data_IF_145981196616
#
_entry.id   IF_145981196616
#
_cell.length_a   1.000
_cell.length_b   1.000
_cell.length_c   1.000
_cell.angle_alpha   90.00
_cell.angle_beta   90.00
_cell.angle_gamma   90.00
#
_symmetry.space_group_name_H-M   'P 1'
#
loop_
_entity.id
_entity.type
_entity.pdbx_description
1 polymer ?
#
# COMPACT_ATOMS: atom_id res chain seq x y z
N UNK A 1 4.66 12.72 -14.26
CA UNK A 1 4.81 12.11 -15.76
C UNK A 1 3.93 13.04 -16.54
N UNK A 2 3.15 13.63 -15.92
CA UNK A 2 1.87 14.09 -17.09
C UNK A 2 0.94 13.14 -17.79
N UNK A 3 0.83 11.83 -17.26
CA UNK A 3 -0.18 11.44 -17.21
C UNK A 3 -1.42 11.19 -15.74
N UNK A 4 -2.75 11.36 -16.63
CA UNK A 4 -3.65 11.61 -15.77
C UNK A 4 -4.26 10.67 -14.58
N UNK A 5 -4.01 9.30 -15.40
CA UNK A 5 -4.48 7.88 -14.20
C UNK A 5 -3.24 6.82 -14.52
N UNK A 6 -2.94 6.92 -13.49
CA UNK A 6 -1.73 5.75 -12.49
C UNK A 6 -2.87 4.56 -12.34
N UNK A 7 -2.52 3.39 -12.23
CA UNK A 7 -3.48 2.32 -11.31
C UNK A 7 -2.02 1.35 -11.48
N UNK A 8 -1.87 0.86 -9.80
CA UNK A 8 -1.26 -0.78 -9.93
C UNK A 8 -1.91 -1.56 -9.29
N UNK A 9 -1.50 -2.81 -9.54
CA UNK A 9 -2.28 -4.05 -9.47
C UNK A 9 -1.44 -4.79 -8.95
N UNK A 10 -1.50 -6.23 -7.83
CA UNK A 10 -0.87 -7.38 -7.15
C UNK A 10 -1.44 -8.56 -8.28
N UNK A 11 -0.33 -9.41 -8.43
CA UNK A 11 -0.69 -10.41 -8.63
C UNK A 11 -1.17 -11.67 -7.83
N UNK A 12 -2.16 -11.84 -7.18
CA UNK A 12 -2.43 -13.36 -5.65
C UNK A 12 -2.27 -14.42 -6.45
N UNK A 13 -3.22 -14.93 -5.31
CA UNK A 13 -3.25 -16.76 -5.68
C UNK A 13 -4.22 -16.53 -7.11
N UNK A 14 -4.03 -17.96 -7.29
CA UNK A 14 -4.58 -18.21 -8.88
C UNK A 14 -4.83 -17.21 -10.04
N UNK A 15 -3.51 -16.61 -9.86
CA UNK A 15 -3.41 -15.63 -11.59
C UNK A 15 -4.25 -14.51 -11.35
N UNK A 16 -4.71 -14.35 -10.35
CA UNK A 16 -5.38 -13.16 -10.40
C UNK A 16 -5.06 -11.88 -10.05
N UNK A 17 -5.17 -10.67 -10.33
CA UNK A 17 -4.73 -9.27 -10.54
C UNK A 17 -5.49 -8.82 -9.68
N UNK A 18 -5.48 -7.95 -8.43
CA UNK A 18 -6.00 -6.92 -7.92
C UNK A 18 -5.56 -6.02 -8.43
N UNK A 19 -6.76 -5.02 -8.46
CA UNK A 19 -6.47 -3.48 -8.92
C UNK A 19 -6.27 -3.04 -7.14
N UNK A 20 -5.63 -2.76 -6.53
CA UNK A 20 -5.27 -1.67 -5.14
C UNK A 20 -5.07 -0.73 -5.38
N UNK A 21 -4.37 0.21 -5.86
CA UNK A 21 -3.85 0.79 -5.82
C UNK A 21 -4.45 1.97 -7.37
N UNK A 22 -4.59 3.14 -6.57
CA UNK A 22 -4.63 4.08 -8.14
C UNK A 22 -4.35 5.58 -8.07
N UNK A 23 -4.30 6.47 -9.04
CA UNK A 23 -4.07 7.60 -8.78
C UNK A 23 -4.85 8.88 -10.05
N UNK A 24 -5.58 9.47 -9.57
CA UNK A 24 -6.55 10.56 -10.70
C UNK A 24 -7.18 9.66 -11.15
N UNK A 25 -8.07 8.84 -10.70
CA UNK A 25 -9.45 8.32 -10.93
C UNK A 25 -10.57 9.27 -10.78
N UNK A 26 -11.51 9.12 -11.41
CA UNK A 26 -12.66 10.07 -10.68
C UNK A 26 -14.17 9.07 -10.36
N UNK A 27 -13.62 7.70 -10.96
CA UNK A 27 -14.42 6.99 -10.16
C UNK A 27 -14.05 5.77 -9.27
N UNK A 28 -14.57 4.97 -8.67
CA UNK A 28 -14.38 3.68 -7.60
C UNK A 28 -14.73 2.43 -7.98
N UNK A 29 -14.76 2.47 -10.06
CA UNK A 29 -15.57 1.43 -10.96
C UNK A 29 -14.48 0.13 -10.90
N UNK A 30 -13.18 1.02 -10.67
CA UNK A 30 -11.69 -0.09 -10.75
C UNK A 30 -11.52 -0.41 -9.54
N UNK A 31 -11.64 -0.05 -8.48
CA UNK A 31 -11.27 -0.01 -6.71
C UNK A 31 -11.44 -1.42 -6.31
N UNK A 32 -10.03 -2.19 -6.20
CA UNK A 32 -10.40 -4.06 -6.08
C UNK A 32 -10.89 -4.36 -6.96
N UNK A 33 -10.53 -4.23 -8.37
CA UNK A 33 -11.03 -5.28 -9.64
C UNK A 33 -10.23 -5.74 -9.45
N UNK A 34 -10.89 -7.36 -10.05
CA UNK A 34 -10.25 -8.62 -9.86
C UNK A 34 -9.86 -8.98 -11.21
N UNK A 35 -9.06 -9.28 -12.03
CA UNK A 35 -8.24 -9.05 -13.31
C UNK A 35 -8.29 -10.72 -13.44
N UNK A 36 -9.03 -11.01 -14.05
CA UNK A 36 -8.29 -12.71 -14.56
C UNK A 36 -7.60 -12.46 -15.40
N UNK A 37 -6.70 -13.95 -15.60
CA UNK A 37 -5.71 -13.57 -16.60
C UNK A 37 -5.68 -14.50 -17.89
N UNK A 38 -5.52 -13.70 -18.65
CA UNK A 38 -5.84 -13.29 -19.93
C UNK A 38 -7.06 -12.39 -20.65
N UNK A 39 -7.32 -11.63 -19.38
CA UNK A 39 -8.72 -11.10 -19.64
C UNK A 39 -8.15 -9.40 -19.85
N UNK A 40 -8.71 -9.22 -20.66
CA UNK A 40 -8.52 -7.20 -20.63
C UNK A 40 -7.00 -7.04 -21.05
N UNK A 41 -6.60 -5.45 -20.65
CA UNK A 41 -5.30 -5.48 -20.84
C UNK A 41 -4.38 -5.88 -19.51
N UNK A 42 -4.57 -5.79 -18.67
CA UNK A 42 -4.02 -6.60 -17.24
C UNK A 42 -3.83 -7.90 -17.32
N UNK A 43 -4.77 -8.88 -17.71
CA UNK A 43 -4.83 -10.28 -18.18
C UNK A 43 -3.68 -10.85 -19.11
N UNK A 44 -4.04 -9.53 -19.96
CA UNK A 44 -2.93 -9.83 -21.44
C UNK A 44 -1.36 -10.11 -20.94
N UNK A 45 -1.41 -9.34 -20.29
CA UNK A 45 0.00 -8.39 -19.83
C UNK A 45 0.63 -9.92 -18.67
N UNK A 46 -0.60 -10.21 -17.99
CA UNK A 46 -0.35 -11.55 -17.47
C UNK A 46 0.29 -12.80 -17.67
N UNK A 47 -0.59 -13.09 -19.01
CA UNK A 47 -0.06 -13.85 -19.90
C UNK A 47 0.82 -14.05 -20.73
N UNK A 48 1.38 -13.00 -21.11
CA UNK A 48 2.29 -12.79 -22.17
C UNK A 48 3.71 -12.21 -21.56
N UNK A 49 3.88 -12.07 -20.22
CA UNK A 49 4.84 -11.10 -19.60
C UNK A 49 5.28 -10.17 -20.29
N UNK A 50 4.46 -9.00 -21.03
CA UNK A 50 4.93 -8.18 -22.34
C UNK A 50 4.05 -7.12 -21.84
N UNK A 51 4.88 -5.69 -22.26
CA UNK A 51 3.72 -4.44 -22.22
C UNK A 51 2.59 -4.96 -23.49
N UNK A 52 1.77 -4.12 -22.57
CA UNK A 52 0.37 -3.73 -23.69
C UNK A 52 -0.36 -2.77 -23.94
N UNK A 53 -0.33 -2.00 -25.05
CA UNK A 53 -0.96 -0.61 -25.52
C UNK A 53 -1.80 -0.81 -26.02
N UNK A 54 -2.90 -0.12 -25.37
CA UNK A 54 -4.43 0.17 -26.10
C UNK A 54 -4.68 1.79 -26.65
N UNK A 55 -4.52 2.18 -27.75
CA UNK A 55 -4.57 3.61 -28.03
C UNK A 55 -6.20 4.32 -28.24
N UNK A 56 -7.48 3.00 -28.27
CA UNK A 56 -8.78 3.21 -28.11
C UNK A 56 -9.37 2.05 -27.90
N UNK A 57 -9.75 2.14 -26.41
CA UNK A 57 -9.86 0.96 -25.34
C UNK A 57 -10.91 0.14 -26.02
N UNK A 58 -12.12 0.88 -26.15
CA UNK A 58 -13.21 0.17 -26.81
C UNK A 58 -13.13 -0.64 -28.28
N UNK A 59 -12.65 -0.32 -28.77
CA UNK A 59 -11.86 -0.79 -30.29
C UNK A 59 -10.64 -1.59 -30.49
N UNK A 60 -9.90 -1.96 -29.21
CA UNK A 60 -9.19 -2.96 -28.86
C UNK A 60 -9.07 -4.53 -29.66
N UNK A 61 -8.76 -4.87 -30.50
CA UNK A 61 -8.66 -6.28 -30.80
C UNK A 61 -7.81 -6.85 -30.57
N UNK A 62 -7.15 -6.51 -29.73
CA UNK A 62 -6.16 -7.36 -28.81
C UNK A 62 -6.25 -8.14 -27.83
N UNK A 63 -7.82 -7.28 -27.02
CA UNK A 63 -7.58 -7.60 -25.61
C UNK A 63 -9.17 -8.12 -26.10
N UNK A 64 -9.78 -8.51 -24.43
CA UNK A 64 -11.28 -8.78 -24.10
C UNK A 64 -11.71 -7.69 -23.30
N UNK A 65 -13.40 -7.78 -23.69
CA UNK A 65 -13.92 -6.30 -23.28
C UNK A 65 -14.95 -6.86 -22.14
N UNK A 66 -14.49 -7.64 -21.50
CA UNK A 66 -14.73 -8.29 -19.49
C UNK A 66 -15.15 -6.94 -19.22
N UNK A 67 -14.18 -6.17 -19.01
CA UNK A 67 -14.17 -4.80 -18.19
C UNK A 67 -14.33 -3.83 -18.73
N UNK A 68 -14.78 -3.57 -20.22
CA UNK A 68 -15.78 -2.56 -20.75
C UNK A 68 -16.60 -1.38 -20.06
N UNK A 69 -17.04 -1.82 -18.71
CA UNK A 69 -18.32 -1.48 -18.26
C UNK A 69 -17.56 -0.63 -17.02
N UNK A 70 -16.46 -1.18 -16.08
CA UNK A 70 -15.50 -0.29 -15.48
C UNK A 70 -14.63 0.60 -16.00
N UNK A 71 -13.83 0.29 -17.15
CA UNK A 71 -13.05 1.37 -17.58
C UNK A 71 -13.97 2.08 -18.44
N UNK A 72 -14.82 2.23 -19.06
CA UNK A 72 -15.43 2.99 -19.64
C UNK A 72 -16.63 4.04 -18.90
N UNK A 73 -16.76 3.59 -17.50
CA UNK A 73 -17.47 4.38 -16.86
C UNK A 73 -16.50 5.58 -15.77
N UNK A 74 -15.24 5.43 -15.79
CA UNK A 74 -14.44 5.83 -15.56
C UNK A 74 -13.50 6.86 -16.87
N UNK A 75 -14.24 6.65 -18.23
CA UNK A 75 -14.14 7.55 -19.55
C UNK A 75 -12.62 7.02 -19.32
N UNK A 76 -11.82 6.30 -19.37
CA UNK A 76 -10.62 6.02 -20.23
C UNK A 76 -10.86 5.06 -21.55
N UNK A 77 -10.31 6.02 -22.28
CA UNK A 77 -10.08 6.10 -23.96
C UNK A 77 -9.16 5.22 -24.19
N UNK A 78 -7.26 5.31 -23.20
CA UNK A 78 -6.12 4.68 -23.93
C UNK A 78 -5.61 4.29 -22.49
N UNK A 79 -4.88 2.83 -22.63
CA UNK A 79 -4.41 2.08 -21.68
C UNK A 79 -3.39 1.65 -21.76
N UNK A 80 -1.91 2.13 -21.26
CA UNK A 80 -1.02 1.14 -21.53
C UNK A 80 -0.76 0.34 -19.93
N UNK A 81 -0.17 -0.82 -19.83
CA UNK A 81 0.27 -2.09 -18.74
C UNK A 81 1.70 -2.59 -18.84
N UNK A 82 2.38 -2.43 -18.14
CA UNK A 82 3.49 -2.95 -18.19
C UNK A 82 3.74 -4.08 -16.78
N UNK A 83 4.06 -5.47 -17.23
CA UNK A 83 4.89 -6.11 -16.06
C UNK A 83 5.78 -6.18 -15.27
N UNK A 84 5.69 -6.43 -14.10
CA UNK A 84 6.64 -6.70 -12.84
C UNK A 84 7.21 -7.57 -12.80
N UNK A 85 8.37 -8.47 -12.97
CA UNK A 85 8.46 -9.54 -13.28
C UNK A 85 9.42 -9.71 -12.10
N UNK A 86 9.22 -10.75 -11.33
CA UNK A 86 10.34 -11.02 -10.54
C UNK A 86 10.36 -12.86 -10.83
N UNK A 87 11.71 -12.88 -11.03
CA UNK A 87 12.28 -14.52 -11.56
C UNK A 87 11.81 -14.83 -12.49
N UNK A 88 10.54 -15.72 -12.96
CA UNK A 88 9.78 -15.69 -13.93
C UNK A 88 7.98 -15.35 -13.83
N UNK A 89 7.99 -15.06 -13.02
CA UNK A 89 6.30 -14.84 -12.80
C UNK A 89 6.61 -13.01 -12.65
N UNK A 90 4.92 -12.52 -13.33
CA UNK A 90 4.41 -11.57 -13.43
C UNK A 90 4.09 -11.18 -11.53
N UNK A 91 4.61 -10.40 -11.00
CA UNK A 91 4.02 -10.37 -9.34
C UNK A 91 3.10 -9.17 -9.42
N UNK A 92 2.98 -7.97 -10.65
CA UNK A 92 2.47 -6.98 -10.17
C UNK A 92 2.26 -6.27 -12.10
N UNK A 93 1.25 -5.27 -11.66
CA UNK A 93 1.01 -4.72 -13.44
C UNK A 93 0.85 -2.98 -12.99
N UNK A 94 1.57 -2.41 -13.98
CA UNK A 94 1.64 -0.99 -13.38
C UNK A 94 1.01 -0.08 -14.93
N UNK A 95 0.15 0.23 -14.57
CA UNK A 95 -1.29 1.01 -15.68
C UNK A 95 -0.75 2.47 -16.06
N UNK A 96 -0.90 3.10 -16.94
CA UNK A 96 -1.28 4.45 -17.42
C UNK A 96 -2.29 3.74 -17.93
N UNK A 97 -3.37 5.61 -18.21
CA UNK A 97 -4.68 5.89 -18.32
C UNK A 97 -5.08 6.98 -18.55
N UNK A 98 -5.32 7.45 -20.02
CA UNK A 98 -6.13 9.01 -20.54
C UNK A 98 -7.23 8.78 -21.07
N UNK A 99 -7.61 9.74 -20.99
CA UNK A 99 -9.29 9.79 -21.26
C UNK A 99 -9.66 10.39 -22.87
N UNK A 100 -8.34 10.50 -23.37
CA UNK A 100 -8.75 10.73 -25.03
C UNK A 100 -8.04 9.56 -25.93
N UNK A 101 -8.32 8.85 -27.26
CA UNK A 101 -7.77 8.02 -27.93
C UNK A 101 -6.39 8.61 -28.30
N UNK A 102 -5.18 8.07 -27.77
CA UNK A 102 -3.87 8.89 -27.97
C UNK A 102 -3.05 7.20 -28.37
N UNK A 103 -1.63 7.18 -28.63
CA UNK A 103 -0.45 6.60 -28.24
C UNK A 103 0.49 6.99 -27.08
N UNK A 104 0.50 6.23 -26.92
CA UNK A 104 1.25 6.75 -25.51
C UNK A 104 3.01 6.48 -26.09
N UNK A 105 3.91 7.74 -25.86
CA UNK A 105 4.72 8.06 -26.66
C UNK A 105 5.84 7.27 -25.89
N UNK A 106 6.92 7.35 -26.08
CA UNK A 106 8.19 6.19 -25.84
C UNK A 106 8.78 7.01 -24.40
N UNK A 107 8.69 8.22 -24.06
CA UNK A 107 8.81 9.01 -22.97
C UNK A 107 8.38 8.28 -21.71
N UNK A 108 7.12 8.29 -21.70
CA UNK A 108 6.00 7.49 -20.81
C UNK A 108 6.18 6.25 -20.74
N UNK A 109 6.34 5.23 -21.66
CA UNK A 109 6.88 3.67 -21.58
C UNK A 109 7.57 3.68 -21.27
N UNK A 110 8.83 4.37 -21.30
CA UNK A 110 10.40 4.15 -20.68
C UNK A 110 10.28 4.76 -19.41
N UNK A 111 9.62 5.65 -18.96
CA UNK A 111 9.27 5.85 -17.42
C UNK A 111 8.83 4.60 -16.78
N UNK A 112 7.61 4.12 -17.63
CA UNK A 112 6.54 3.23 -16.73
C UNK A 112 7.70 1.96 -16.56
N UNK A 113 8.68 1.56 -17.65
CA UNK A 113 9.56 0.37 -17.85
C UNK A 113 10.46 0.69 -16.64
N UNK A 114 11.08 1.92 -16.64
CA UNK A 114 12.13 2.45 -15.01
C UNK A 114 11.42 2.02 -14.08
N UNK A 115 9.89 2.41 -13.40
CA UNK A 115 9.54 2.18 -12.58
C UNK A 115 8.95 0.98 -12.30
N UNK A 116 8.68 -0.24 -13.15
CA UNK A 116 8.23 -1.32 -12.93
C UNK A 116 10.28 -1.87 -12.71
N UNK A 117 11.13 -1.46 -13.23
CA UNK A 117 12.11 -2.37 -12.55
C UNK A 117 12.70 -1.83 -11.51
N UNK A 118 12.52 -0.88 -11.28
CA UNK A 118 13.05 -0.61 -9.26
C UNK A 118 12.00 -1.55 -8.87
N UNK A 119 10.85 -1.17 -8.71
CA UNK A 119 9.54 -2.72 -7.98
C UNK A 119 10.31 -3.78 -8.25
N UNK A 120 10.78 -3.95 -9.15
CA UNK A 120 11.43 -5.95 -9.43
C UNK A 120 12.20 -5.82 -8.52
N UNK A 121 13.62 -5.08 -8.64
CA UNK A 121 14.62 -5.28 -7.83
C UNK A 121 14.23 -5.20 -6.23
N UNK A 122 12.99 -4.10 -5.92
CA UNK A 122 12.66 -4.02 -4.44
C UNK A 122 11.93 -5.49 -3.85
N UNK A 123 11.08 -5.98 -4.70
CA UNK A 123 10.53 -7.59 -4.55
C UNK A 123 11.75 -8.65 -4.30
N UNK A 124 12.36 -8.45 -5.63
CA UNK A 124 13.45 -9.74 -5.27
C UNK A 124 14.76 -9.63 -4.10
N UNK A 125 14.91 -8.09 -3.84
CA UNK A 125 15.27 -8.08 -2.93
C UNK A 125 15.04 -8.49 -0.96
N UNK A 126 13.69 -8.06 -1.22
CA UNK A 126 12.75 -8.65 -0.43
C UNK A 126 12.28 -10.04 -0.23
N UNK A 127 12.33 -10.77 -1.30
CA UNK A 127 12.03 -11.88 -1.28
C UNK A 127 13.40 -12.71 -0.84
N UNK A 128 14.93 -12.48 -1.24
CA UNK A 128 16.02 -12.65 -0.82
C UNK A 128 16.20 -12.61 0.62
N UNK A 129 15.71 -11.68 1.53
CA UNK A 129 15.96 -11.09 2.87
C UNK A 129 14.80 -12.27 3.57
N UNK A 130 13.28 -12.45 2.88
CA UNK A 130 12.44 -13.37 3.30
C UNK A 130 13.03 -15.05 3.17
N UNK A 131 13.77 -15.49 2.39
CA UNK A 131 14.42 -16.69 2.30
C UNK A 131 15.40 -17.02 3.31
N UNK A 132 16.46 -16.02 3.73
CA UNK A 132 17.65 -16.27 4.41
C UNK A 132 17.22 -16.19 5.89
N UNK A 133 15.86 -16.47 6.24
CA UNK A 133 15.24 -16.57 7.56
C UNK A 133 15.60 -15.02 8.93
N UNK A 134 15.85 -13.84 8.14
CA UNK A 134 15.34 -12.46 8.33
C UNK A 134 13.73 -13.41 8.79
N UNK A 135 13.44 -12.30 10.03
CA UNK A 135 11.80 -13.41 10.36
C UNK A 135 10.57 -12.99 9.47
N UNK A 136 9.72 -13.68 8.32
CA UNK A 136 8.83 -13.60 7.39
C UNK A 136 7.96 -12.44 8.46
N UNK A 137 7.83 -11.22 7.53
CA UNK A 137 6.74 -10.37 7.72
C UNK A 137 6.12 -11.71 7.57
N UNK A 138 4.97 -12.30 7.73
CA UNK A 138 4.10 -13.00 8.04
C UNK A 138 3.24 -12.71 6.39
N UNK A 139 2.55 -13.69 5.72
CA UNK A 139 1.78 -13.86 4.69
C UNK A 139 0.34 -12.90 5.15
N UNK A 140 0.50 -11.95 5.52
CA UNK A 140 -0.49 -11.24 5.87
C UNK A 140 -0.78 -10.27 4.73
N UNK A 141 -2.30 -10.27 4.09
CA UNK A 141 -2.78 -9.68 2.84
C UNK A 141 -1.67 -8.61 2.40
N UNK A 142 -1.56 -9.24 1.10
CA UNK A 142 -0.44 -7.77 0.32
C UNK A 142 -1.29 -6.62 0.13
N UNK A 143 -2.27 -6.19 1.11
CA UNK A 143 -2.84 -4.56 0.72
C UNK A 143 -2.34 -3.95 1.71
N UNK A 144 -1.70 -4.32 2.28
CA UNK A 144 -0.59 -3.35 3.97
C UNK A 144 0.76 -3.12 3.12
N UNK A 145 1.25 -3.51 2.30
CA UNK A 145 2.50 -3.95 1.60
C UNK A 145 2.75 -2.57 0.36
N UNK A 146 1.64 -2.40 -0.32
CA UNK A 146 1.74 -1.36 -1.32
C UNK A 146 1.67 -0.02 -0.61
N UNK A 147 0.62 0.48 0.28
CA UNK A 147 0.22 1.64 0.91
C UNK A 147 1.58 1.86 2.06
N UNK A 148 2.57 1.13 2.14
CA UNK A 148 3.84 1.02 2.55
C UNK A 148 4.75 1.77 1.82
N UNK A 149 5.00 1.17 0.58
CA UNK A 149 5.98 1.75 -0.62
C UNK A 149 5.30 2.88 -1.13
N UNK A 150 4.30 2.78 -1.07
CA UNK A 150 3.41 4.12 -1.76
C UNK A 150 3.69 5.21 -1.01
N UNK A 151 3.22 4.99 0.46
CA UNK A 151 3.31 5.97 1.63
C UNK A 151 5.07 6.38 1.50
N UNK A 152 5.96 5.50 1.39
CA UNK A 152 7.09 5.97 1.84
C UNK A 152 7.41 6.55 0.49
N UNK A 153 7.32 6.92 -0.92
CA UNK A 153 7.73 7.36 -1.82
C UNK A 153 6.67 8.42 -1.75
N UNK A 154 5.40 8.75 -1.34
CA UNK A 154 4.98 9.76 -1.00
C UNK A 154 5.67 10.91 0.22
N UNK A 155 6.16 10.17 0.81
CA UNK A 155 6.75 10.29 2.42
C UNK A 155 8.39 11.15 1.89
N UNK A 156 9.13 10.54 0.94
CA UNK A 156 9.87 11.09 -0.02
C UNK A 156 9.60 12.50 -0.68
N UNK A 157 9.14 11.87 -1.47
CA UNK A 157 8.18 13.53 -2.38
C UNK A 157 8.28 14.54 -1.13
N UNK A 158 7.26 14.93 0.19
CA UNK A 158 7.07 15.23 0.87
C UNK A 158 7.78 16.14 1.41
N UNK A 159 8.79 14.96 2.24
CA UNK A 159 10.33 15.23 2.48
C UNK A 159 11.14 16.49 1.54
N UNK A 160 11.28 16.22 0.19
CA UNK A 160 11.94 16.80 -0.07
C UNK A 160 11.49 18.11 -0.71
N UNK A 161 9.78 18.11 -0.72
CA UNK A 161 9.12 19.01 -0.88
C UNK A 161 9.51 20.51 0.22
N UNK A 162 9.33 19.72 1.29
CA UNK A 162 9.41 20.42 2.56
C UNK A 162 10.94 20.94 2.38
N UNK A 163 11.93 20.67 2.47
CA UNK A 163 13.51 21.13 2.43
C UNK A 163 13.58 21.94 1.29
N UNK A 164 12.99 21.92 0.13
CA UNK A 164 12.83 23.33 -0.99
C UNK A 164 12.29 24.05 -0.47
N UNK A 165 11.09 24.40 0.06
CA UNK A 165 10.46 25.36 1.18
C UNK A 165 11.20 26.11 2.02
N UNK A 166 11.63 25.01 3.51
CA UNK A 166 13.04 25.44 3.78
C UNK A 166 14.07 26.29 3.32
N UNK A 167 14.64 25.51 2.16
CA UNK A 167 15.42 26.45 1.33
C UNK A 167 15.29 27.86 1.02
N UNK A 168 13.82 28.20 0.48
CA UNK A 168 13.41 29.31 -0.09
C UNK A 168 13.12 30.79 0.67
N UNK A 169 12.04 29.94 2.40
CA UNK A 169 12.15 30.98 3.43
C UNK A 169 12.87 31.89 3.53
N UNK A 170 12.75 32.99 3.58
CA UNK A 170 13.79 33.92 4.55
C UNK A 170 12.97 34.30 5.64
N UNK A 171 12.05 33.52 6.16
CA UNK A 171 11.71 33.49 7.76
C UNK A 171 12.69 32.55 7.90
N UNK A 172 12.75 33.36 9.53
CA UNK A 172 14.23 31.80 10.04
C UNK A 172 13.27 31.31 11.20
N UNK A 173 12.09 31.60 11.76
CA UNK A 173 11.31 30.81 12.44
C UNK A 173 10.51 29.43 11.43
N UNK A 174 9.56 30.18 10.29
CA UNK A 174 8.99 28.98 9.34
C UNK A 174 9.90 28.21 8.73
N UNK A 175 11.50 28.49 8.56
CA UNK A 175 12.56 27.21 8.14
C UNK A 175 13.15 26.61 9.71
N UNK A 176 13.29 26.97 10.33
CA UNK A 176 13.48 26.00 11.84
C UNK A 176 12.31 25.22 11.78
N UNK A 177 11.03 25.23 12.39
CA UNK A 177 10.16 24.48 11.85
C UNK A 177 9.64 23.55 11.11
N UNK A 178 10.08 24.22 9.44
CA UNK A 178 9.51 23.48 8.03
C UNK A 178 11.55 21.89 8.42
N UNK A 179 12.41 22.63 9.06
CA UNK A 179 13.66 21.46 9.39
C UNK A 179 13.53 20.53 9.99
N UNK A 180 12.83 20.80 11.57
CA UNK A 180 11.99 20.31 12.51
C UNK A 180 11.34 18.78 12.16
N UNK A 181 10.36 19.19 11.20
CA UNK A 181 9.45 18.51 10.43
C UNK A 181 9.85 17.82 9.63
N UNK A 182 10.63 17.58 8.85
CA UNK A 182 11.84 17.48 7.78
C UNK A 182 12.77 15.91 8.48
N UNK A 183 13.15 16.35 10.13
CA UNK A 183 13.69 15.88 10.64
C UNK A 183 13.19 14.55 11.41
N UNK A 184 11.80 15.42 12.00
CA UNK A 184 10.99 14.20 12.60
C UNK A 184 10.70 12.78 11.51
N UNK A 185 10.16 13.45 10.31
CA UNK A 185 10.51 12.03 8.82
C UNK A 185 11.27 11.32 8.81
N UNK A 186 12.14 12.00 9.23
CA UNK A 186 13.85 11.09 8.59
C UNK A 186 13.99 10.03 9.84
N UNK A 187 13.55 10.36 11.29
CA UNK A 187 14.06 9.88 12.49
C UNK A 187 13.20 8.51 12.57
N UNK A 188 14.10 7.37 12.81
CA UNK A 188 13.32 5.99 13.23
C UNK A 188 12.48 6.53 14.74
N UNK A 189 11.28 5.76 14.21
CA UNK A 189 10.58 6.09 15.09
C UNK A 189 11.34 5.52 16.90
N UNK A 190 11.51 6.67 17.59
CA UNK A 190 12.38 6.05 19.06
C UNK A 190 12.27 4.47 19.27
N UNK A 191 13.19 4.24 19.45
CA UNK A 191 13.46 2.30 19.94
C UNK A 191 12.48 2.51 21.34
N UNK A 192 10.68 2.26 20.96
CA UNK A 192 10.76 2.16 22.47
C UNK A 192 10.97 0.66 23.01
N UNK A 193 11.34 0.98 23.93
CA UNK A 193 11.44 0.04 25.01
C UNK A 193 10.70 -1.55 24.92
N UNK A 194 11.58 -2.61 24.39
CA UNK A 194 10.65 -3.84 24.20
C UNK A 194 9.50 -3.95 25.39
N UNK A 195 8.93 -3.57 25.19
CA UNK A 195 7.65 -3.22 26.20
C UNK A 195 6.61 -5.47 25.91
N UNK A 196 7.25 -6.08 26.97
CA UNK A 196 6.78 -7.44 26.15
C UNK A 196 5.30 -7.62 26.90
N UNK A 197 4.22 -7.24 25.71
CA UNK A 197 3.16 -7.77 26.32
C UNK A 197 2.86 -8.97 26.33
N UNK A 198 1.86 -9.47 27.74
CA UNK A 198 1.78 -10.80 27.96
C UNK A 198 1.04 -11.52 27.50
N UNK A 199 0.91 -12.83 26.94
CA UNK A 199 -1.00 -13.40 26.16
C UNK A 199 -1.94 -12.92 26.83
N UNK A 200 -2.33 -12.45 28.32
CA UNK A 200 -3.41 -12.01 28.45
C UNK A 200 -3.73 -10.70 27.92
N UNK A 201 -2.62 -9.62 28.02
CA UNK A 201 -2.62 -8.20 27.41
C UNK A 201 -3.18 -8.32 26.38
N UNK A 202 -2.21 -9.36 25.49
CA UNK A 202 -2.55 -9.11 23.61
C UNK A 202 -4.16 -9.42 23.74
N UNK A 203 -4.68 -10.75 24.16
CA UNK A 203 -5.79 -11.16 23.90
C UNK A 203 -7.29 -10.10 24.48
N UNK A 204 -6.54 -9.10 25.27
CA UNK A 204 -7.48 -8.22 26.08
C UNK A 204 -7.41 -7.13 24.67
N UNK A 205 -6.25 -7.01 24.31
CA UNK A 205 -6.01 -5.86 23.45
C UNK A 205 -6.76 -5.93 21.94
N UNK A 206 -6.49 -7.28 21.34
CA UNK A 206 -6.94 -8.23 20.71
C UNK A 206 -8.99 -7.46 20.48
N UNK A 207 -9.20 -8.25 21.52
CA UNK A 207 -10.76 -7.78 21.86
C UNK A 207 -11.09 -6.32 21.57
N UNK A 208 -10.17 -5.41 22.16
CA UNK A 208 -10.43 -4.50 22.58
C UNK A 208 -9.96 -3.34 20.99
N UNK A 209 -9.42 -3.96 19.83
CA UNK A 209 -8.98 -3.66 18.29
C UNK A 209 -10.08 -4.11 17.40
N UNK A 210 -11.13 -4.74 18.03
CA UNK A 210 -12.24 -5.56 17.11
C UNK A 210 -13.64 -4.60 18.05
N UNK A 211 -13.39 -3.51 18.24
CA UNK A 211 -14.13 -1.81 19.24
C UNK A 211 -15.11 -2.89 20.49
N UNK A 212 -14.58 -3.71 21.18
CA UNK A 212 -15.62 -4.40 22.22
C UNK A 212 -15.48 -3.78 23.48
N UNK A 213 -16.17 -3.58 24.26
CA UNK A 213 -16.34 -2.76 25.55
C UNK A 213 -15.46 -3.63 26.26
N UNK A 214 -15.34 -3.77 27.41
CA UNK A 214 -14.65 -4.29 28.48
C UNK A 214 -15.66 -5.36 29.17
N UNK A 215 -17.26 -5.34 29.20
CA UNK A 215 -18.08 -6.48 29.35
C UNK A 215 -18.00 -7.26 28.67
N UNK A 216 -18.39 -6.83 27.20
CA UNK A 216 -18.31 -8.01 25.75
C UNK A 216 -16.71 -8.95 26.03
N UNK A 217 -15.72 -8.10 26.01
CA UNK A 217 -14.13 -8.78 26.13
C UNK A 217 -14.11 -9.68 27.56
N UNK A 218 -14.75 -9.33 28.85
CA UNK A 218 -14.74 -10.10 30.02
C UNK A 218 -15.94 -11.37 29.59
N UNK A 219 -16.91 -11.03 29.33
CA UNK A 219 -17.67 -12.24 28.44
C UNK A 219 -16.73 -13.22 27.80
N UNK A 220 -16.51 -12.70 26.75
CA UNK A 220 -15.35 -13.75 25.53
C UNK A 220 -14.12 -14.14 26.37
N UNK A 221 -13.34 -13.55 27.29
CA UNK A 221 -12.24 -14.06 27.89
C UNK A 221 -12.68 -15.12 29.34
N UNK A 222 -14.10 -15.41 29.22
CA UNK A 222 -14.45 -15.96 30.80
C UNK A 222 -13.93 -15.13 31.75
N UNK A 223 -13.69 -13.90 32.35
CA UNK A 223 -13.55 -13.22 33.36
C UNK A 223 -13.82 -12.06 33.38
N UNK A 224 -13.56 -11.30 34.55
CA UNK A 224 -14.64 -10.09 35.02
C UNK A 224 -14.07 -8.84 34.51
N UNK A 225 -15.20 -8.01 34.11
CA UNK A 225 -14.61 -6.77 33.20
C UNK A 225 -13.91 -5.64 34.65
N UNK A 226 -13.93 -6.00 35.61
CA UNK A 226 -12.97 -5.02 36.49
C UNK A 226 -11.16 -5.91 35.85
N UNK A 227 -11.30 -6.88 35.75
CA UNK A 227 -9.91 -7.95 35.67
C UNK A 227 -9.58 -6.94 34.03
N UNK A 228 -10.12 -7.08 33.18
CA UNK A 228 -9.93 -6.60 31.41
C UNK A 228 -9.70 -5.04 31.65
N UNK A 229 -10.26 -4.41 32.72
CA UNK A 229 -9.99 -3.09 33.03
C UNK A 229 -8.56 -3.09 33.69
N UNK A 230 -8.10 -3.91 34.63
CA UNK A 230 -7.10 -4.13 35.11
C UNK A 230 -5.99 -4.16 34.08
N UNK A 231 -5.93 -5.36 33.13
CA UNK A 231 -5.48 -5.75 32.05
C UNK A 231 -4.90 -4.46 31.07
N UNK A 232 -6.12 -3.75 30.10
CA UNK A 232 -5.89 -2.77 30.05
C UNK A 232 -4.99 -1.58 30.30
N UNK A 233 -4.97 -1.31 31.46
CA UNK A 233 -4.47 -0.31 32.56
C UNK A 233 -2.84 -0.73 32.11
N UNK A 234 -2.87 -1.63 32.92
CA UNK A 234 -0.93 -2.44 32.25
C UNK A 234 -0.59 -1.89 30.86
N UNK A 235 -1.71 -2.70 30.03
CA UNK A 235 -1.10 -2.39 28.18
C UNK A 235 -0.75 -1.23 28.32
N UNK A 236 -1.67 -0.04 28.03
CA UNK A 236 -1.49 1.39 28.52
C UNK A 236 -0.55 1.93 28.74
N UNK A 237 -0.05 1.37 30.24
CA UNK A 237 0.98 1.60 30.66
C UNK A 237 2.35 1.76 29.99
N UNK A 238 2.50 0.33 29.58
CA UNK A 238 3.43 -0.83 29.17
C UNK A 238 3.97 0.42 27.40
N UNK A 239 2.95 0.73 26.82
CA UNK A 239 3.07 0.92 25.35
C UNK A 239 3.37 2.47 25.77
N UNK A 240 2.83 3.27 27.03
CA UNK A 240 2.98 4.33 27.27
C UNK A 240 1.59 5.36 25.88
N UNK A 241 0.71 4.56 26.27
CA UNK A 241 -0.71 5.24 25.88
C UNK A 241 -1.72 5.74 26.84
N UNK A 242 -2.26 6.75 26.31
CA UNK A 242 -3.22 7.43 27.59
C UNK A 242 -4.58 7.50 27.50
N UNK A 243 -4.85 6.69 26.37
CA UNK A 243 -6.34 6.07 25.64
C UNK A 243 -5.75 4.40 25.35
N UNK A 244 -7.51 4.07 25.43
CA UNK A 244 -7.47 2.34 24.87
C UNK A 244 -7.15 1.96 23.04
N UNK A 245 -7.53 3.00 22.13
CA UNK A 245 -7.61 3.42 20.63
C UNK A 245 -5.66 3.90 20.54
N UNK A 246 -5.18 4.34 21.91
CA UNK A 246 -3.89 4.81 21.29
C UNK A 246 -2.95 3.42 21.48
N UNK A 247 -3.11 2.68 22.77
CA UNK A 247 -2.73 1.69 22.96
C UNK A 247 -2.93 0.07 21.71
N UNK A 248 -4.18 0.34 21.01
CA UNK A 248 -4.08 -0.43 20.03
C UNK A 248 -3.10 -0.47 18.63
N UNK A 249 -3.04 1.44 18.90
CA UNK A 249 -2.40 1.89 17.44
C UNK A 249 -1.14 1.52 18.14
N UNK A 250 -0.51 1.46 18.97
CA UNK A 250 0.90 1.59 19.41
C UNK A 250 0.94 -0.25 18.99
N UNK A 251 0.39 -1.15 19.86
CA UNK A 251 0.45 -2.69 19.54
C UNK A 251 0.62 -2.95 17.97
N UNK A 252 0.16 -2.02 17.00
CA UNK A 252 -0.40 -2.34 15.58
C UNK A 252 1.04 -1.84 15.21
N UNK A 253 1.90 -0.84 15.33
CA UNK A 253 3.56 -0.15 15.31
C UNK A 253 4.30 -0.94 15.63
N UNK A 254 4.26 -2.12 16.47
CA UNK A 254 5.05 -2.67 17.33
C UNK A 254 4.93 -4.46 16.65
N UNK A 255 3.92 -4.57 15.93
CA UNK A 255 3.21 -5.87 15.17
C UNK A 255 2.78 -6.85 16.41
N UNK A 256 2.76 -6.25 17.06
CA UNK A 256 1.90 -7.14 18.26
C UNK A 256 0.48 -7.17 18.26
N UNK A 257 -0.45 -6.40 16.96
CA UNK A 257 -1.76 -6.56 16.61
C UNK A 257 -1.26 -6.74 15.14
N UNK A 258 -2.30 -7.49 14.26
CA UNK A 258 -2.61 -7.06 13.42
C UNK A 258 -2.98 -5.66 12.61
#
# INVERSE_FOLDING_TARGET
>A
TGIPVTIGGVVGEGHTLVLSESLGMRTSAMKDLKVHYGAGVGGRVMATGKPVGVADYPRAGVITHEYDLPVLSEGLRSMAAIPVVVGKDVRAVIYAGVHSSVRFGEKVLNQMAATARALEQEIAVNDALAARGAAPVGPGSGEGRWDDVLSNERMRETHARLRMLASRTEDPDVRAELERICAEMVSPPPEMPTARLSRRELDVLACVAQGKTNIETAADMGIGAETVKSYLRSVMRKLDAHTRFEAVNAARRMGALP
#
